data_IF_575527399925
#
_entry.id   IF_575527399925
#
_cell.length_a   1.000
_cell.length_b   1.000
_cell.length_c   1.000
_cell.angle_alpha   90.00
_cell.angle_beta   90.00
_cell.angle_gamma   90.00
#
_symmetry.space_group_name_H-M   'P 1'
#
loop_
_entity.id
_entity.type
_entity.pdbx_description
1 polymer ?
#
# COMPACT_ATOMS: atom_id res chain seq x y z
N UNK A 1 -1.39 10.51 18.25
CA UNK A 1 -1.48 8.76 18.00
C UNK A 1 -1.29 8.19 16.75
N UNK A 2 -0.12 8.34 16.03
CA UNK A 2 -0.03 8.31 14.53
C UNK A 2 0.20 6.89 14.13
N UNK A 3 -1.25 5.93 14.77
CA UNK A 3 -1.19 4.30 14.79
C UNK A 3 0.37 3.84 14.81
N UNK A 4 0.71 4.40 15.39
CA UNK A 4 2.14 3.65 16.02
C UNK A 4 1.51 1.92 16.27
N UNK A 5 2.49 0.82 15.82
CA UNK A 5 2.34 -0.24 16.32
C UNK A 5 2.44 -0.92 17.80
N UNK A 6 3.46 -0.08 18.21
CA UNK A 6 3.84 -0.04 20.28
C UNK A 6 2.65 0.78 20.86
N UNK A 7 2.53 1.73 20.36
CA UNK A 7 1.24 2.10 21.34
C UNK A 7 -0.29 1.68 21.25
N UNK A 8 -0.50 0.95 20.07
CA UNK A 8 -1.81 0.68 19.25
C UNK A 8 -2.56 -0.84 20.35
N UNK A 9 -0.81 -1.65 20.13
CA UNK A 9 -0.52 -3.13 20.68
C UNK A 9 -1.12 -2.95 22.22
N UNK A 10 -1.07 -1.82 22.80
CA UNK A 10 -0.71 -1.83 24.51
C UNK A 10 -2.57 -1.32 25.00
N UNK A 11 -2.91 -0.68 24.03
CA UNK A 11 -4.51 0.21 24.14
C UNK A 11 -5.48 -1.73 24.68
N UNK A 12 -6.20 -0.77 25.84
CA UNK A 12 -7.37 -2.10 26.41
C UNK A 12 -8.54 -1.75 25.69
N UNK A 13 -9.49 -2.36 25.72
CA UNK A 13 -10.53 -2.39 25.04
C UNK A 13 -11.42 -1.86 25.93
N UNK A 14 -11.57 -1.73 26.97
CA UNK A 14 -11.87 -1.11 28.47
C UNK A 14 -12.05 -0.01 28.77
N UNK A 15 -10.70 0.86 27.91
CA UNK A 15 -10.49 1.82 27.65
C UNK A 15 -10.93 3.11 26.56
N UNK A 16 -11.46 2.27 25.64
CA UNK A 16 -11.87 2.88 24.29
C UNK A 16 -13.33 2.48 24.41
N UNK A 17 -13.97 1.89 25.40
CA UNK A 17 -15.61 1.31 25.16
C UNK A 17 -15.62 1.89 26.58
N UNK A 18 -15.44 3.20 27.16
CA UNK A 18 -15.56 3.92 28.62
C UNK A 18 -16.66 5.22 27.77
N UNK A 19 -17.74 5.30 28.56
CA UNK A 19 -18.72 5.97 28.38
C UNK A 19 -18.15 7.55 28.61
N UNK A 20 -18.15 8.88 27.68
CA UNK A 20 -17.18 10.06 27.85
C UNK A 20 -16.41 10.07 27.03
N UNK A 21 -15.49 9.18 26.57
CA UNK A 21 -14.57 9.39 25.49
C UNK A 21 -15.34 9.14 24.07
N UNK A 22 -16.91 8.88 23.89
CA UNK A 22 -17.64 8.50 22.74
C UNK A 22 -17.59 9.72 21.46
N UNK A 23 -16.62 10.31 21.49
CA UNK A 23 -17.10 11.44 19.99
C UNK A 23 -16.38 10.92 19.16
N UNK A 24 -15.95 10.22 18.69
CA UNK A 24 -15.27 9.49 17.08
C UNK A 24 -14.96 8.13 16.64
N UNK A 25 -15.33 7.57 17.36
CA UNK A 25 -14.75 5.57 16.34
C UNK A 25 -15.88 5.60 16.11
N UNK A 26 -15.73 5.58 14.75
CA UNK A 26 -16.68 4.79 13.97
C UNK A 26 -16.59 3.22 13.63
N UNK A 27 -15.66 2.82 14.91
CA UNK A 27 -15.43 1.44 15.03
C UNK A 27 -16.37 0.52 15.77
N UNK A 28 -16.65 -0.66 15.83
CA UNK A 28 -17.64 -1.61 15.78
C UNK A 28 -16.43 -2.24 17.08
N UNK A 29 -16.94 -2.49 18.34
CA UNK A 29 -15.47 -3.44 19.66
C UNK A 29 -15.43 -4.85 18.32
N UNK A 30 -15.74 -5.68 17.46
CA UNK A 30 -14.65 -6.45 17.15
C UNK A 30 -14.10 -5.85 16.43
N UNK A 31 -13.84 -4.91 15.19
CA UNK A 31 -13.14 -4.15 14.41
C UNK A 31 -12.24 -3.50 15.67
N UNK A 32 -12.37 -2.91 16.37
CA UNK A 32 -11.25 -2.57 17.13
C UNK A 32 -10.39 -3.26 17.53
N UNK A 33 -11.23 -4.40 18.47
CA UNK A 33 -10.35 -5.76 18.93
C UNK A 33 -9.39 -6.45 17.60
N UNK A 34 -9.44 -6.24 16.25
CA UNK A 34 -8.96 -6.60 15.39
C UNK A 34 -7.99 -5.50 14.67
N UNK A 35 -7.72 -4.12 15.34
CA UNK A 35 -6.98 -3.25 14.89
C UNK A 35 -6.27 -3.62 16.22
N UNK A 36 -6.24 -4.00 17.23
CA UNK A 36 -5.14 -3.68 18.42
C UNK A 36 -4.53 -5.19 18.27
N UNK A 37 -4.84 -6.13 18.01
CA UNK A 37 -4.62 -7.58 17.30
C UNK A 37 -3.50 -7.62 16.20
N UNK A 38 -4.23 -7.00 14.89
CA UNK A 38 -2.94 -6.37 14.15
C UNK A 38 -1.78 -5.55 14.26
N UNK A 39 -1.76 -4.82 14.98
CA UNK A 39 -0.84 -3.92 15.65
C UNK A 39 0.64 -5.17 16.74
N UNK A 40 -0.38 -5.85 17.14
CA UNK A 40 0.81 -6.95 18.29
C UNK A 40 0.95 -7.85 16.64
N UNK A 41 0.79 -8.54 15.52
CA UNK A 41 1.06 -9.18 14.58
C UNK A 41 1.66 -7.97 13.71
N UNK A 42 1.76 -7.40 13.66
CA UNK A 42 2.57 -5.78 12.92
C UNK A 42 4.67 -6.32 13.91
N UNK A 43 3.80 -6.50 15.10
CA UNK A 43 5.85 -6.32 15.87
C UNK A 43 6.20 -7.35 15.59
N UNK A 44 5.17 -8.67 15.67
CA UNK A 44 6.09 -9.59 15.60
C UNK A 44 7.24 -9.81 14.13
N UNK A 45 6.17 -9.41 12.95
CA UNK A 45 6.69 -9.20 11.62
C UNK A 45 8.07 -8.30 11.44
N UNK A 46 7.71 -7.26 12.62
CA UNK A 46 9.29 -6.14 12.39
C UNK A 46 10.18 -7.31 13.03
N UNK A 47 9.77 -7.83 14.20
CA UNK A 47 10.87 -8.64 14.45
C UNK A 47 11.61 -10.07 13.52
N UNK A 48 10.69 -10.37 12.89
CA UNK A 48 11.69 -11.70 11.68
C UNK A 48 11.52 -11.38 10.60
N UNK A 49 11.24 -9.76 10.22
CA UNK A 49 11.91 -9.82 8.90
C UNK A 49 11.97 -8.36 8.72
N UNK A 50 12.78 -7.93 10.15
CA UNK A 50 13.11 -6.39 10.06
C UNK A 50 12.59 -5.06 10.41
N UNK A 51 11.15 -5.28 8.93
CA UNK A 51 9.90 -4.29 9.15
C UNK A 51 8.83 -4.53 8.21
N UNK A 52 8.18 -4.31 8.29
CA UNK A 52 6.32 -4.22 8.02
C UNK A 52 6.64 -3.85 5.99
N UNK A 53 6.85 -2.75 5.59
CA UNK A 53 7.72 -2.64 4.40
C UNK A 53 7.48 -3.97 3.53
N UNK A 54 9.22 -4.53 4.06
CA UNK A 54 9.91 -5.28 3.41
C UNK A 54 9.39 -6.76 3.48
N UNK A 55 8.60 -6.99 4.46
CA UNK A 55 7.82 -7.92 4.50
C UNK A 55 6.49 -7.96 3.41
N UNK A 56 5.73 -6.70 2.97
CA UNK A 56 4.86 -6.97 1.91
C UNK A 56 5.18 -6.32 0.90
N UNK A 57 6.74 -6.06 0.60
CA UNK A 57 7.37 -6.37 -0.72
C UNK A 57 8.11 -7.26 -1.11
N UNK A 58 8.18 -7.76 0.19
CA UNK A 58 8.58 -9.58 -0.78
C UNK A 58 7.91 -10.37 -0.93
N UNK A 59 6.54 -10.13 -1.48
CA UNK A 59 5.81 -10.76 -2.16
C UNK A 59 5.49 -10.55 -3.26
N UNK A 60 6.46 -9.27 -3.92
CA UNK A 60 6.00 -8.80 -5.08
C UNK A 60 7.56 -8.71 -5.90
N UNK A 61 8.69 -9.36 -5.02
CA UNK A 61 10.07 -9.33 -5.21
C UNK A 61 10.59 -7.93 -5.30
N UNK A 62 10.08 -7.25 -4.52
CA UNK A 62 10.41 -5.98 -4.23
C UNK A 62 10.49 -4.58 -5.63
N UNK A 63 9.44 -5.19 -6.47
CA UNK A 63 9.23 -4.51 -8.03
C UNK A 63 7.65 -4.38 -7.52
N UNK A 64 7.04 -2.86 -7.58
CA UNK A 64 5.67 -2.88 -7.60
C UNK A 64 5.68 -3.36 -9.16
N UNK A 65 3.93 -3.51 -9.28
CA UNK A 65 3.26 -4.13 -10.11
C UNK A 65 2.31 -2.66 -10.43
N UNK A 66 3.08 -2.67 -12.01
CA UNK A 66 1.81 -1.47 -13.15
C UNK A 66 1.32 -2.25 -14.09
N UNK A 67 -0.26 -2.41 -13.27
CA UNK A 67 -1.10 -2.50 -14.27
C UNK A 67 -1.94 -1.29 -15.84
N UNK A 68 -1.58 -1.83 -16.68
CA UNK A 68 -2.06 -0.93 -17.84
C UNK A 68 -3.45 -1.26 -18.36
N UNK A 69 -4.38 -0.95 -17.32
CA UNK A 69 -5.70 -1.00 -17.53
C UNK A 69 -5.92 0.21 -18.64
N UNK A 70 -7.06 -0.11 -19.37
CA UNK A 70 -7.70 0.94 -20.42
C UNK A 70 -9.45 1.65 -19.40
N UNK A 71 -9.66 0.36 -19.00
CA UNK A 71 -10.92 0.66 -18.36
C UNK A 71 -11.50 0.31 -16.86
N UNK A 72 -11.82 0.72 -16.57
CA UNK A 72 -12.11 0.23 -14.90
C UNK A 72 -12.86 -1.14 -14.76
N UNK A 73 -13.75 -1.16 -15.65
CA UNK A 73 -14.35 -3.20 -15.68
C UNK A 73 -12.89 -4.19 -15.62
N UNK A 74 -11.47 -3.68 -16.03
CA UNK A 74 -10.63 -4.68 -16.30
C UNK A 74 -9.94 -4.71 -14.91
N UNK A 75 -10.08 -3.65 -13.86
CA UNK A 75 -9.39 -3.93 -12.45
C UNK A 75 -10.14 -4.97 -11.94
N UNK A 76 -9.61 -5.79 -11.95
CA UNK A 76 -10.11 -6.99 -11.00
C UNK A 76 -10.18 -6.86 -9.16
N UNK A 77 -11.11 -6.90 -8.67
CA UNK A 77 -11.29 -7.12 -7.05
C UNK A 77 -10.34 -7.85 -6.67
N UNK A 78 -9.78 -8.88 -7.00
CA UNK A 78 -8.35 -9.26 -6.19
C UNK A 78 -7.73 -10.15 -7.05
N UNK A 79 -6.21 -10.17 -6.85
CA UNK A 79 -5.32 -11.34 -7.58
C UNK A 79 -4.29 -12.11 -6.92
N UNK A 80 -4.00 -13.26 -7.95
CA UNK A 80 -3.36 -13.91 -6.98
C UNK A 80 -2.48 -13.96 -5.87
N UNK A 81 -1.73 -12.71 -6.12
CA UNK A 81 -0.53 -12.03 -5.41
C UNK A 81 -1.28 -11.28 -4.27
N UNK A 82 -2.55 -11.05 -4.20
CA UNK A 82 -3.12 -10.51 -3.12
C UNK A 82 -3.72 -11.53 -2.14
N UNK A 83 -3.93 -12.52 -3.08
CA UNK A 83 -4.61 -13.81 -2.51
C UNK A 83 -3.52 -14.58 -1.65
N UNK A 84 -1.95 -14.55 -2.19
CA UNK A 84 -1.29 -15.26 -1.41
C UNK A 84 -0.91 -14.49 -0.26
N UNK A 85 -0.91 -12.87 -0.31
CA UNK A 85 -0.32 -12.33 1.26
C UNK A 85 -1.49 -12.41 2.17
N UNK A 86 -3.13 -12.67 1.52
CA UNK A 86 -3.84 -12.88 2.41
C UNK A 86 -3.71 -13.63 3.57
N UNK A 87 -3.75 -15.28 2.55
CA UNK A 87 -3.24 -16.34 3.39
C UNK A 87 -1.95 -16.32 4.31
N UNK A 88 -1.32 -15.75 4.17
CA UNK A 88 -0.02 -15.60 4.55
C UNK A 88 -0.26 -14.84 5.80
N UNK A 89 -1.07 -13.69 5.72
CA UNK A 89 -1.34 -13.15 7.16
C UNK A 89 -2.64 -13.63 8.06
N UNK A 90 -3.49 -14.06 7.23
CA UNK A 90 -4.31 -14.98 8.16
C UNK A 90 -3.30 -15.71 8.90
N UNK A 91 -2.49 -16.55 8.19
CA UNK A 91 -1.99 -17.86 9.10
C UNK A 91 -1.43 -17.26 10.28
N UNK A 92 0.03 -15.83 10.41
CA UNK A 92 0.00 -15.31 11.23
C UNK A 92 -0.71 -14.35 11.84
N UNK A 93 -2.17 -14.63 11.95
CA UNK A 93 -3.23 -14.40 12.79
C UNK A 93 -3.61 -12.89 12.79
N UNK A 94 -3.48 -12.44 11.82
CA UNK A 94 -4.32 -11.08 11.32
C UNK A 94 -5.61 -11.09 11.50
N UNK A 95 -6.63 -10.08 11.32
CA UNK A 95 -7.91 -10.02 11.32
C UNK A 95 -8.41 -9.00 9.69
N UNK A 96 -9.30 -9.33 9.46
CA UNK A 96 -9.95 -8.61 8.26
C UNK A 96 -8.97 -8.02 7.09
N UNK A 97 -7.88 -9.51 6.79
CA UNK A 97 -7.03 -9.49 5.83
C UNK A 97 -7.45 -10.03 4.73
N UNK A 98 -8.87 -10.17 4.49
CA UNK A 98 -9.21 -11.15 3.30
C UNK A 98 -8.45 -10.77 2.01
N UNK A 99 -8.61 -11.52 1.07
CA UNK A 99 -7.87 -11.49 -0.20
C UNK A 99 -8.72 -10.22 -0.89
N UNK A 100 -9.62 -9.57 -0.89
CA UNK A 100 -10.21 -8.56 -1.45
C UNK A 100 -9.45 -7.31 -0.71
N UNK A 101 -9.43 -7.00 0.72
CA UNK A 101 -9.04 -5.71 1.35
C UNK A 101 -7.30 -6.14 1.05
N UNK A 102 -6.75 -6.91 1.13
CA UNK A 102 -5.44 -6.90 0.37
C UNK A 102 -4.88 -6.39 -0.75
N UNK A 103 -5.91 -6.34 -1.61
CA UNK A 103 -5.52 -6.10 -2.76
C UNK A 103 -5.77 -4.50 -2.40
N UNK A 104 -6.81 -4.22 -1.93
CA UNK A 104 -6.80 -2.61 -2.06
C UNK A 104 -6.00 -1.79 -1.33
N UNK A 105 -5.20 -2.78 -0.27
CA UNK A 105 -4.06 -2.45 0.37
C UNK A 105 -2.55 -2.76 -0.31
N UNK A 106 -2.65 -3.43 -0.58
CA UNK A 106 -1.55 -3.03 -2.20
C UNK A 106 -1.54 -1.95 -3.43
N UNK A 107 -3.23 -1.44 -3.91
CA UNK A 107 -3.04 -0.65 -4.52
C UNK A 107 -2.97 0.90 -3.28
N UNK A 108 -3.29 1.29 -2.30
CA UNK A 108 -2.57 2.17 -1.32
C UNK A 108 -1.55 2.58 -1.18
N UNK A 109 -1.16 1.49 -1.27
CA UNK A 109 0.46 1.17 -0.51
C UNK A 109 1.48 1.40 -1.82
N UNK A 110 1.14 1.74 -3.05
CA UNK A 110 1.87 1.72 -3.90
C UNK A 110 2.22 0.37 -4.86
N UNK A 111 2.26 -0.76 -3.77
CA UNK A 111 2.84 -1.86 -4.34
C UNK A 111 2.14 -2.76 -5.95
N UNK A 112 1.17 -2.16 -5.82
CA UNK A 112 0.49 -2.19 -7.34
C UNK A 112 0.16 -0.94 -7.66
N UNK A 113 0.41 -0.10 -9.09
CA UNK A 113 -0.06 1.26 -10.06
C UNK A 113 -1.54 0.24 -10.48
N UNK A 114 -2.29 0.68 -10.73
CA UNK A 114 -3.71 0.45 -11.10
C UNK A 114 -4.64 1.48 -11.14
N UNK A 115 -3.53 2.75 -11.49
CA UNK A 115 -4.35 3.87 -12.34
C UNK A 115 -4.70 3.44 -14.22
N UNK A 116 -5.36 3.65 -14.27
CA UNK A 116 -6.07 3.61 -16.01
C UNK A 116 -4.80 4.14 -16.68
N UNK A 117 -4.42 4.01 -17.95
CA UNK A 117 -3.20 4.81 -18.67
C UNK A 117 -3.81 6.07 -19.36
N UNK A 118 -4.94 6.22 -18.91
CA UNK A 118 -5.42 7.77 -19.22
C UNK A 118 -5.92 8.59 -18.38
N UNK A 119 -5.44 8.16 -17.19
CA UNK A 119 -5.22 8.88 -15.45
C UNK A 119 -3.99 9.77 -15.91
N UNK A 120 -4.09 11.01 -15.00
CA UNK A 120 -3.47 11.95 -15.58
C UNK A 120 -2.13 11.61 -14.59
N UNK A 121 -2.33 10.95 -13.56
CA UNK A 121 -0.79 10.08 -12.36
C UNK A 121 -0.22 9.22 -13.03
N UNK A 122 -0.76 8.75 -14.24
CA UNK A 122 -0.31 7.20 -14.77
C UNK A 122 1.30 7.06 -15.06
N UNK A 123 1.22 8.46 -15.45
CA UNK A 123 2.91 8.54 -16.12
C UNK A 123 4.26 9.02 -14.63
N UNK A 124 3.46 10.27 -13.95
CA UNK A 124 3.60 9.76 -12.72
C UNK A 124 4.29 8.48 -11.73
N UNK A 125 3.41 8.18 -11.29
CA UNK A 125 3.05 6.98 -10.60
C UNK A 125 4.02 5.49 -10.90
N UNK A 126 4.35 5.94 -12.45
CA UNK A 126 4.88 4.91 -13.10
C UNK A 126 6.51 5.27 -13.32
N UNK A 127 6.82 6.17 -13.14
CA UNK A 127 7.95 6.95 -12.83
C UNK A 127 8.62 6.72 -11.26
N UNK A 128 7.58 6.97 -10.35
CA UNK A 128 7.97 6.90 -8.73
C UNK A 128 7.94 5.35 -9.03
N UNK A 129 7.41 4.12 -9.19
CA UNK A 129 7.40 3.18 -9.31
C UNK A 129 9.45 2.33 -9.71
N UNK A 130 9.83 2.85 -10.29
CA UNK A 130 11.22 2.99 -11.12
C UNK A 130 12.19 3.36 -10.17
N UNK A 131 12.16 4.38 -9.54
CA UNK A 131 13.04 4.97 -8.72
C UNK A 131 13.66 5.66 -9.61
N UNK A 132 13.26 6.46 -10.69
CA UNK A 132 14.03 7.82 -11.33
C UNK A 132 13.01 8.86 -10.89
N UNK A 133 13.58 10.08 -10.22
CA UNK A 133 13.66 11.18 -10.19
C UNK A 133 12.72 11.85 -10.95
N UNK A 134 12.27 13.27 -10.68
CA UNK A 134 11.47 13.95 -11.73
C UNK A 134 11.71 14.32 -12.58
N UNK A 135 13.33 14.73 -13.33
CA UNK A 135 14.29 15.18 -13.60
C UNK A 135 14.27 14.50 -15.48
N UNK A 136 13.96 13.71 -15.43
CA UNK A 136 14.21 12.60 -16.99
C UNK A 136 12.83 12.60 -17.64
N UNK A 137 11.61 13.15 -17.38
CA UNK A 137 10.50 13.16 -18.73
C UNK A 137 11.23 14.91 -19.29
N UNK A 138 11.56 14.49 -20.39
CA UNK A 138 11.82 15.34 -21.52
C UNK A 138 12.11 14.71 -22.79
N UNK A 139 11.22 14.11 -23.81
CA UNK A 139 11.78 14.24 -25.06
C UNK A 139 12.80 13.35 -25.74
N UNK A 140 12.52 11.69 -25.94
CA UNK A 140 12.64 11.42 -27.29
C UNK A 140 11.57 9.93 -27.55
N UNK A 141 10.71 10.35 -28.50
CA UNK A 141 10.18 9.42 -29.33
C UNK A 141 11.14 8.98 -30.37
N UNK A 142 11.98 8.32 -30.48
CA UNK A 142 12.24 7.13 -31.46
C UNK A 142 12.86 5.75 -31.40
N UNK A 143 11.90 4.86 -32.05
CA UNK A 143 12.36 3.58 -32.34
C UNK A 143 13.66 3.36 -32.09
N UNK A 144 14.01 2.08 -31.96
CA UNK A 144 14.78 0.99 -33.02
C UNK A 144 14.90 -0.05 -32.08
N UNK A 145 15.10 -1.28 -32.71
CA UNK A 145 15.36 -2.48 -32.31
C UNK A 145 16.60 -2.96 -32.02
N UNK A 146 17.38 -3.09 -31.23
CA UNK A 146 17.75 -4.75 -31.24
C UNK A 146 18.68 -5.07 -29.80
N UNK A 147 18.53 -6.53 -30.01
CA UNK A 147 19.23 -7.32 -29.43
C UNK A 147 20.39 -7.14 -28.25
N UNK A 148 20.91 -7.40 -27.27
CA UNK A 148 22.14 -7.71 -26.49
C UNK A 148 21.49 -8.24 -24.90
N UNK A 149 22.39 -9.76 -24.59
CA UNK A 149 22.62 -10.72 -24.08
C UNK A 149 22.70 -10.22 -22.19
N UNK A 150 22.57 -11.62 -21.29
CA UNK A 150 22.95 -11.33 -20.36
C UNK A 150 24.37 -11.36 -19.83
N UNK A 151 24.98 -10.38 -18.84
CA UNK A 151 25.44 -10.89 -17.54
C UNK A 151 25.42 -8.98 -16.77
N UNK A 152 25.16 -9.37 -15.35
CA UNK A 152 25.83 -8.62 -14.58
C UNK A 152 25.83 -6.53 -14.38
N UNK A 153 25.40 -5.88 -13.68
CA UNK A 153 25.60 -5.14 -12.64
C UNK A 153 24.96 -5.26 -11.62
N UNK A 154 26.03 -5.72 -10.51
CA UNK A 154 25.21 -5.24 -9.30
C UNK A 154 25.30 -3.48 -8.44
N UNK A 155 24.01 -3.02 -8.60
CA UNK A 155 24.10 -1.95 -7.35
C UNK A 155 23.19 -2.27 -6.48
N UNK A 156 23.78 -1.94 -5.31
CA UNK A 156 23.24 -1.70 -3.71
C UNK A 156 22.02 -0.53 -3.90
N UNK A 157 21.07 -0.70 -3.47
CA UNK A 157 19.98 0.47 -3.51
C UNK A 157 19.33 0.60 -2.40
N UNK A 158 19.62 0.79 -1.22
CA UNK A 158 18.72 0.56 0.13
C UNK A 158 18.25 2.28 -0.45
N UNK A 159 16.55 2.04 -0.25
CA UNK A 159 15.99 2.96 -0.02
C UNK A 159 14.35 2.55 0.05
N UNK A 160 13.69 1.61 0.79
CA UNK A 160 12.43 0.73 0.54
C UNK A 160 11.62 2.29 1.14
N UNK A 161 11.03 3.19 0.58
CA UNK A 161 10.69 4.10 0.48
C UNK A 161 9.04 3.69 1.87
N UNK A 162 9.54 4.24 2.57
CA UNK A 162 8.26 4.48 4.33
C UNK A 162 7.00 4.48 3.84
N UNK A 163 6.09 3.35 4.27
CA UNK A 163 5.12 2.77 3.68
C UNK A 163 4.44 4.03 4.74
N UNK A 164 5.30 4.71 5.67
CA UNK A 164 4.78 5.50 7.11
C UNK A 164 4.31 7.03 6.51
N UNK A 165 4.86 7.41 4.80
CA UNK A 165 4.89 8.34 3.94
C UNK A 165 3.72 8.80 3.52
N UNK A 166 3.20 7.68 3.00
CA UNK A 166 2.11 7.86 1.79
C UNK A 166 0.46 8.21 2.43
N UNK A 167 0.84 8.28 3.99
CA UNK A 167 -0.73 8.86 4.74
C UNK A 167 -0.67 10.51 4.11
N UNK A 168 -0.15 11.48 3.67
CA UNK A 168 -0.69 12.74 3.50
C UNK A 168 -1.00 13.30 2.37
N UNK A 169 -1.53 12.75 1.58
CA UNK A 169 -1.91 12.94 -0.06
C UNK A 169 -3.13 13.38 -0.25
N UNK A 170 -4.14 12.51 0.39
CA UNK A 170 -5.56 12.69 0.10
C UNK A 170 -6.87 13.36 0.95
N UNK A 171 -6.61 14.74 0.88
CA UNK A 171 -7.00 15.86 1.53
C UNK A 171 -7.60 17.07 0.37
N UNK A 172 -8.66 16.82 0.27
CA UNK A 172 -9.28 18.27 -0.14
C UNK A 172 -9.69 18.67 -1.23
N UNK A 173 -10.75 18.36 -2.19
CA UNK A 173 -10.92 18.82 -3.51
C UNK A 173 -12.76 18.62 -3.40
N UNK A 174 -13.50 19.62 -2.42
CA UNK A 174 -14.54 19.25 -2.86
C UNK A 174 -14.85 21.25 -3.75
N UNK A 175 -15.07 20.90 -4.91
CA UNK A 175 -15.53 21.87 -5.78
C UNK A 175 -17.18 21.99 -5.32
N UNK A 176 -17.56 22.80 -4.30
CA UNK A 176 -19.45 23.50 -4.30
C UNK A 176 -19.66 23.81 -5.45
N UNK A 177 -19.84 23.66 -6.21
CA UNK A 177 -20.63 24.71 -7.63
C UNK A 177 -22.17 24.67 -6.66
N UNK A 178 -22.44 26.53 -6.49
CA UNK A 178 -23.19 27.25 -5.88
C UNK A 178 -24.10 27.46 -7.32
N UNK A 179 -25.36 26.85 -7.35
CA UNK A 179 -26.17 27.88 -8.42
C UNK A 179 -27.13 28.52 -7.82
N UNK A 180 -27.18 29.87 -8.18
CA UNK A 180 -27.84 30.51 -7.93
C UNK A 180 -28.81 31.12 -9.17
#
# INVERSE_FOLDING_TARGET
>A
MDFDPGAVSKMSEKKMTAPGTSTVMLLSAPKLRAVIENARKILKIIEEFGSFDRYCWSFVNHKPIVSRFRYPRQVPVKTPKADTMSKDLVRRGFRCVGPTVIYSFMQVAGITNDHLINCYRFDECCAATIGVGPEEVNHKVKEKSNTITAEQVSVDLGLAGDINGIYLGFAGGTNGSTVS
#
